data_IF_468497199376
#
_entry.id   IF_468497199376
#
_cell.length_a   1.000
_cell.length_b   1.000
_cell.length_c   1.000
_cell.angle_alpha   90.00
_cell.angle_beta   90.00
_cell.angle_gamma   90.00
#
_symmetry.space_group_name_H-M   'P 1'
#
loop_
_entity.id
_entity.type
_entity.pdbx_description
1 polymer ?
#
# COMPACT_ATOMS: atom_id res chain seq x y z
N UNK A 1 -8.53 26.75 3.07
CA UNK A 1 -8.59 25.82 2.19
C UNK A 1 -8.32 25.24 0.58
N UNK A 2 -7.73 25.13 0.19
CA UNK A 2 -7.60 24.53 -1.03
C UNK A 2 -9.03 23.71 -1.70
N UNK A 3 -9.99 24.73 -2.79
CA UNK A 3 -11.27 23.71 -2.85
C UNK A 3 -11.57 23.60 -4.55
N UNK A 4 -12.45 22.80 -4.42
CA UNK A 4 -13.02 22.30 -5.99
C UNK A 4 -12.80 21.57 -6.62
N UNK A 5 -12.55 21.65 -8.14
CA UNK A 5 -12.32 20.50 -8.80
C UNK A 5 -10.82 20.61 -9.59
N UNK A 6 -10.37 19.36 -10.05
CA UNK A 6 -9.54 18.87 -10.60
C UNK A 6 -9.06 19.14 -12.57
N UNK A 7 -10.56 19.77 -12.63
CA UNK A 7 -10.92 19.60 -13.99
C UNK A 7 -9.97 20.85 -14.60
N UNK A 8 -9.47 21.75 -14.01
CA UNK A 8 -8.44 23.36 -14.62
C UNK A 8 -7.03 22.81 -14.88
N UNK A 9 -7.01 21.45 -14.24
CA UNK A 9 -5.46 21.35 -14.15
C UNK A 9 -5.03 19.87 -15.44
N UNK A 10 -6.27 19.81 -16.08
CA UNK A 10 -6.15 18.98 -16.97
C UNK A 10 -5.89 19.11 -18.11
N UNK A 11 -5.80 20.80 -18.27
CA UNK A 11 -5.29 21.35 -19.50
C UNK A 11 -4.13 21.98 -19.35
N UNK A 12 -3.18 21.42 -19.07
CA UNK A 12 -1.41 21.79 -18.79
C UNK A 12 -0.90 20.48 -19.11
N UNK A 13 -0.63 20.41 -20.49
CA UNK A 13 0.62 19.62 -21.05
C UNK A 13 1.94 19.45 -20.49
N UNK A 14 1.86 18.62 -19.79
CA UNK A 14 3.55 17.82 -19.04
C UNK A 14 3.49 17.81 -17.65
N UNK A 15 1.72 17.55 -17.06
CA UNK A 15 2.08 17.20 -15.92
C UNK A 15 2.77 16.05 -15.30
N UNK A 16 3.44 16.58 -14.37
CA UNK A 16 4.34 15.04 -13.61
C UNK A 16 3.94 15.24 -12.32
N UNK A 17 3.40 15.56 -11.75
CA UNK A 17 3.10 16.02 -10.13
C UNK A 17 1.72 16.97 -10.17
N UNK A 18 1.16 15.57 -8.86
CA UNK A 18 -0.46 16.47 -8.67
C UNK A 18 -0.54 16.27 -7.27
N UNK A 19 -0.04 17.24 -6.44
CA UNK A 19 -0.25 17.20 -4.56
C UNK A 19 -1.65 18.22 -4.22
N UNK A 20 -2.33 17.20 -4.10
CA UNK A 20 -3.71 18.49 -3.44
C UNK A 20 -3.61 17.90 -1.97
N UNK A 21 -3.03 16.97 -1.49
CA UNK A 21 -3.28 16.45 0.17
C UNK A 21 -3.94 17.31 0.61
N UNK A 22 -4.69 16.83 1.98
CA UNK A 22 -5.89 17.94 3.04
C UNK A 22 -5.77 18.48 2.28
N UNK A 23 -6.97 18.86 1.41
CA UNK A 23 -7.41 20.20 0.70
C UNK A 23 -9.10 19.69 0.97
N UNK A 24 -9.69 20.64 0.35
CA UNK A 24 -11.53 20.50 -0.23
C UNK A 24 -11.72 19.82 -1.30
N UNK A 25 -10.66 19.19 -2.27
CA UNK A 25 -11.01 19.16 -3.57
C UNK A 25 -11.69 18.27 -3.48
N UNK A 26 -12.77 18.30 -5.00
CA UNK A 26 -13.51 16.79 -4.95
C UNK A 26 -13.94 17.01 -6.37
N UNK A 27 -15.00 15.63 -6.74
CA UNK A 27 -15.10 15.23 -7.85
C UNK A 27 -14.37 13.77 -8.31
N UNK A 28 -14.29 13.88 -9.43
CA UNK A 28 -14.17 12.25 -9.77
C UNK A 28 -12.88 12.69 -10.39
N UNK A 29 -11.69 11.97 -10.88
CA UNK A 29 -10.27 11.99 -11.51
C UNK A 29 -10.58 11.70 -12.94
N UNK A 30 -11.77 11.55 -13.79
CA UNK A 30 -11.73 11.50 -14.98
C UNK A 30 -11.11 12.45 -16.08
N UNK A 31 -11.13 13.83 -15.06
CA UNK A 31 -10.86 14.66 -16.00
C UNK A 31 -8.62 14.73 -15.69
N UNK A 32 -8.25 14.05 -15.30
CA UNK A 32 -6.77 13.37 -15.50
C UNK A 32 -6.61 12.45 -16.47
N UNK A 33 -7.87 11.98 -17.34
CA UNK A 33 -7.08 10.95 -18.63
C UNK A 33 -6.17 11.32 -18.96
N UNK A 34 -6.19 12.94 -19.28
CA UNK A 34 -4.96 13.80 -20.38
C UNK A 34 -3.25 13.50 -19.53
N UNK A 35 -3.28 12.84 -18.34
CA UNK A 35 -2.27 13.39 -17.89
C UNK A 35 -1.34 12.37 -17.80
N UNK A 36 -1.06 11.58 -19.05
CA UNK A 36 -0.16 11.05 -19.21
C UNK A 36 1.35 10.51 -18.85
N UNK A 37 2.14 11.54 -18.22
CA UNK A 37 3.35 12.10 -18.40
C UNK A 37 3.21 11.73 -16.38
N UNK A 38 2.00 11.79 -16.12
CA UNK A 38 1.91 11.52 -14.28
C UNK A 38 3.24 11.07 -13.86
N UNK A 39 3.64 11.34 -13.10
CA UNK A 39 4.83 10.39 -12.09
C UNK A 39 4.18 10.37 -10.56
N UNK A 40 3.97 11.42 -10.09
CA UNK A 40 3.43 11.03 -8.80
C UNK A 40 2.07 11.72 -8.59
N UNK A 41 1.14 11.37 -7.47
CA UNK A 41 -0.09 11.37 -7.69
C UNK A 41 -0.08 11.56 -5.90
N UNK A 42 -0.55 13.10 -5.20
CA UNK A 42 -0.76 12.98 -3.95
C UNK A 42 -2.51 13.76 -3.81
N UNK A 43 -3.06 12.90 -3.37
CA UNK A 43 -4.68 13.20 -2.98
C UNK A 43 -5.35 13.15 -1.86
N UNK A 44 -4.40 12.59 -0.58
CA UNK A 44 -4.80 12.34 0.34
C UNK A 44 -5.85 12.99 1.23
N UNK A 45 -6.53 12.96 2.06
CA UNK A 45 -7.21 13.57 2.77
C UNK A 45 -8.38 14.55 2.46
N UNK A 46 -8.71 13.72 1.65
CA UNK A 46 -9.75 15.11 0.30
C UNK A 46 -10.73 14.23 0.05
N UNK A 47 -11.90 15.57 -0.72
CA UNK A 47 -13.55 14.61 -0.88
C UNK A 47 -13.33 14.01 -2.27
N UNK A 48 -11.91 13.80 -2.60
CA UNK A 48 -12.18 13.41 -4.39
C UNK A 48 -13.08 12.01 -4.19
N UNK A 49 -14.13 11.66 -5.03
CA UNK A 49 -14.57 10.81 -5.53
C UNK A 49 -14.36 9.61 -6.56
N UNK A 50 -15.08 8.66 -7.21
CA UNK A 50 -15.14 7.43 -8.75
C UNK A 50 -13.80 6.38 -8.39
N UNK A 51 -13.20 6.55 -9.65
CA UNK A 51 -12.22 5.36 -9.96
C UNK A 51 -11.12 5.45 -9.62
N UNK A 52 -9.91 5.14 -10.17
CA UNK A 52 -8.54 5.76 -10.39
C UNK A 52 -8.32 4.96 -12.20
N UNK A 53 -9.38 4.59 -12.91
CA UNK A 53 -9.49 4.45 -14.03
C UNK A 53 -8.20 5.15 -14.97
N UNK A 54 -8.00 6.10 -15.43
CA UNK A 54 -6.94 6.84 -15.93
C UNK A 54 -5.81 6.77 -14.91
N UNK A 55 -5.40 5.88 -14.07
CA UNK A 55 -4.10 5.20 -14.29
C UNK A 55 -3.36 4.65 -14.85
N UNK A 56 -4.37 4.03 -15.65
CA UNK A 56 -3.83 2.53 -16.91
C UNK A 56 -3.09 3.47 -17.64
N UNK A 57 -3.21 4.77 -18.24
CA UNK A 57 -2.69 5.46 -19.30
C UNK A 57 -1.21 6.22 -18.49
N UNK A 58 -0.98 6.23 -17.14
CA UNK A 58 0.59 6.78 -15.96
C UNK A 58 1.41 5.69 -16.49
N UNK A 59 1.80 5.42 -17.28
CA UNK A 59 3.13 4.40 -17.62
C UNK A 59 4.54 4.87 -16.62
N UNK A 60 4.09 5.93 -16.33
CA UNK A 60 5.60 6.40 -15.66
C UNK A 60 5.41 6.99 -14.20
N UNK A 61 4.50 6.44 -13.74
CA UNK A 61 3.70 6.76 -12.18
C UNK A 61 4.72 5.48 -11.44
N UNK A 62 5.19 6.92 -10.62
CA UNK A 62 6.31 6.36 -9.73
C UNK A 62 5.36 6.16 -8.47
N UNK A 63 4.61 7.18 -7.98
CA UNK A 63 4.48 7.15 -6.34
C UNK A 63 2.71 7.13 -6.53
N UNK A 64 1.35 6.67 -5.81
CA UNK A 64 0.15 7.11 -5.96
C UNK A 64 0.60 7.28 -4.28
N UNK A 65 -0.15 8.25 -3.21
CA UNK A 65 -1.12 8.73 -2.34
C UNK A 65 -2.42 9.27 -2.40
N UNK A 66 -3.56 8.01 -1.78
CA UNK A 66 -4.79 8.51 -1.72
C UNK A 66 -5.56 8.08 0.01
N UNK A 67 -4.78 8.16 0.37
CA UNK A 67 -4.61 7.77 2.37
C UNK A 67 -6.39 8.71 2.62
N UNK A 68 -7.03 7.56 3.09
CA UNK A 68 -8.00 8.54 3.89
C UNK A 68 -9.06 9.35 2.61
N UNK A 69 -8.95 8.81 1.35
CA UNK A 69 -9.94 9.34 0.15
C UNK A 69 -11.20 8.49 0.39
N UNK A 70 -12.11 9.02 1.72
CA UNK A 70 -13.32 7.80 1.91
C UNK A 70 -13.77 7.61 1.08
N UNK A 71 -14.32 8.39 -0.15
CA UNK A 71 -15.51 7.83 -1.53
C UNK A 71 -14.34 7.47 -2.92
N UNK A 72 -13.29 7.20 -2.73
CA UNK A 72 -12.55 6.73 -3.80
C UNK A 72 -12.52 4.86 -3.60
N UNK A 73 -13.07 4.62 -4.95
CA UNK A 73 -13.09 3.32 -4.93
C UNK A 73 -13.18 2.78 -6.60
N UNK A 74 -13.33 1.48 -6.67
CA UNK A 74 -13.06 0.29 -7.66
C UNK A 74 -11.71 -0.29 -7.74
N UNK A 75 -11.63 -0.83 -8.63
CA UNK A 75 -10.42 -1.95 -8.68
C UNK A 75 -9.19 -1.83 -8.98
N UNK A 76 -8.20 -2.19 -8.08
CA UNK A 76 -6.82 -2.27 -8.63
C UNK A 76 -6.25 -1.69 -9.66
N UNK A 77 -6.79 -2.41 -10.78
CA UNK A 77 -6.54 -3.28 -12.11
C UNK A 77 -5.74 -1.69 -12.57
N UNK A 78 -6.30 -0.65 -12.25
CA UNK A 78 -5.20 0.89 -13.40
C UNK A 78 -4.20 0.53 -13.35
N UNK A 79 -3.50 0.12 -12.04
CA UNK A 79 -2.47 0.13 -11.79
C UNK A 79 -1.57 -0.87 -12.44
N UNK A 80 -1.74 -2.16 -13.36
CA UNK A 80 -0.89 -3.09 -14.07
C UNK A 80 -0.14 -1.98 -14.68
N UNK A 81 -0.28 -1.45 -15.45
CA UNK A 81 0.23 -0.39 -16.64
C UNK A 81 1.45 0.38 -15.86
N UNK A 82 1.23 0.38 -14.49
CA UNK A 82 2.44 1.26 -14.10
C UNK A 82 3.59 0.67 -13.60
N UNK A 83 4.34 0.49 -14.63
CA UNK A 83 5.55 0.02 -14.19
C UNK A 83 6.97 -0.14 -13.65
N UNK A 84 6.28 1.31 -13.52
CA UNK A 84 7.68 2.56 -12.29
C UNK A 84 7.06 2.56 -10.81
N UNK A 85 6.22 2.03 -10.75
CA UNK A 85 5.27 2.19 -9.02
C UNK A 85 6.73 1.91 -8.24
N UNK A 86 6.85 2.98 -7.52
CA UNK A 86 7.93 2.05 -6.22
C UNK A 86 7.15 2.53 -4.71
N UNK A 87 5.79 3.33 -4.31
CA UNK A 87 5.10 3.75 -3.61
C UNK A 87 3.43 3.49 -3.90
N UNK A 88 3.08 3.08 -2.83
CA UNK A 88 1.25 2.69 -2.94
C UNK A 88 0.73 3.24 -1.16
N UNK A 89 0.08 3.94 -1.77
CA UNK A 89 -0.47 4.31 -0.38
C UNK A 89 -2.06 4.62 -0.51
N UNK A 90 -2.84 3.88 -0.41
CA UNK A 90 -4.35 3.43 -0.50
C UNK A 90 -5.04 3.79 0.92
N UNK A 91 -4.19 3.82 1.80
CA UNK A 91 -5.26 3.89 3.30
C UNK A 91 -6.22 3.74 3.14
N UNK A 92 -7.13 3.57 4.17
CA UNK A 92 -8.96 4.21 4.63
C UNK A 92 -9.53 4.55 3.27
N UNK A 93 -9.60 3.98 2.11
CA UNK A 93 -10.20 3.63 1.24
C UNK A 93 -11.23 2.63 0.20
N UNK A 94 -11.58 2.94 -0.29
CA UNK A 94 -13.26 1.81 -1.67
C UNK A 94 -12.39 0.64 -1.96
N UNK A 95 -10.90 1.32 -2.25
CA UNK A 95 -10.61 1.01 -3.39
C UNK A 95 -10.44 -1.05 -3.11
N UNK A 96 -10.89 -1.59 -4.22
CA UNK A 96 -11.44 -3.04 -4.76
C UNK A 96 -10.60 -3.93 -5.24
N UNK A 97 -10.49 -5.45 -5.52
CA UNK A 97 -9.96 -6.21 -6.66
C UNK A 97 -8.53 -7.06 -5.74
N UNK A 98 -7.59 -7.30 -6.76
CA UNK A 98 -7.14 -8.39 -6.27
C UNK A 98 -5.55 -7.95 -6.60
N UNK A 99 -4.21 -8.52 -5.39
CA UNK A 99 -3.27 -8.38 -6.06
C UNK A 99 -2.51 -8.26 -7.20
N UNK A 100 -3.32 -9.15 -8.13
CA UNK A 100 -2.53 -9.36 -9.30
C UNK A 100 -2.04 -7.93 -10.13
N UNK A 101 -3.09 -6.97 -9.76
CA UNK A 101 -3.10 -5.84 -10.37
C UNK A 101 -1.11 -5.05 -10.08
N UNK A 102 -0.77 -5.89 -8.97
CA UNK A 102 0.45 -5.18 -8.60
C UNK A 102 1.70 -6.14 -9.39
N UNK A 103 1.27 -7.38 -10.00
CA UNK A 103 2.37 -8.36 -10.53
C UNK A 103 3.36 -8.15 -11.07
N UNK A 104 3.34 -6.77 -12.13
CA UNK A 104 4.22 -5.87 -12.95
C UNK A 104 4.79 -4.57 -12.77
N UNK A 105 4.47 -4.39 -10.83
CA UNK A 105 5.52 -3.36 -10.19
C UNK A 105 6.45 -3.57 -9.62
N UNK A 106 7.61 -4.37 -10.55
CA UNK A 106 9.27 -4.81 -9.78
C UNK A 106 9.74 -4.21 -9.20
N UNK A 107 9.43 -2.64 -9.61
CA UNK A 107 10.20 -1.56 -8.74
C UNK A 107 9.21 -0.97 -7.08
N UNK A 108 8.04 -1.71 -6.83
CA UNK A 108 7.40 -1.76 -5.22
C UNK A 108 8.34 -1.64 -4.39
N UNK A 109 8.56 -0.64 -3.45
CA UNK A 109 9.30 -0.70 -2.21
C UNK A 109 8.12 -0.77 -1.15
N UNK A 110 7.19 0.04 -0.98
CA UNK A 110 6.03 0.40 -0.02
C UNK A 110 4.96 -0.25 -1.21
N UNK A 111 3.89 -0.97 0.08
CA UNK A 111 2.60 -0.81 -0.01
C UNK A 111 2.08 -0.59 0.95
N UNK A 112 1.44 0.48 1.03
CA UNK A 112 -0.04 0.49 2.13
C UNK A 112 -1.20 0.37 1.67
N UNK A 113 -2.21 -0.40 2.04
CA UNK A 113 -3.24 -0.48 2.17
C UNK A 113 -4.67 -1.11 3.28
N UNK A 114 -3.83 -0.62 4.20
CA UNK A 114 -4.68 -0.74 5.44
C UNK A 114 -5.56 -0.23 5.48
N UNK A 115 -7.06 -0.98 6.10
CA UNK A 115 -8.30 -0.76 6.31
C UNK A 115 -8.73 -0.38 4.51
N UNK A 116 -8.37 -1.21 3.98
CA UNK A 116 -8.79 -1.35 2.31
C UNK A 116 -9.78 -2.94 2.53
N UNK A 117 -11.17 -2.74 3.13
CA UNK A 117 -11.69 -4.00 3.28
C UNK A 117 -12.61 -4.78 1.97
N UNK A 118 -12.10 -4.00 0.75
CA UNK A 118 -12.46 -4.93 -0.44
C UNK A 118 -11.61 -5.03 -1.29
N UNK A 119 -10.05 -5.05 -0.96
CA UNK A 119 -8.98 -6.16 -1.50
C UNK A 119 -9.21 -7.17 -1.02
N UNK A 120 -9.00 -8.07 -2.13
CA UNK A 120 -9.44 -9.52 -1.85
C UNK A 120 -8.41 -10.74 -2.56
N UNK A 121 -8.74 -11.94 -2.59
CA UNK A 121 -7.59 -12.75 -3.10
C UNK A 121 -6.33 -13.15 -2.23
N UNK A 122 -4.94 -13.35 -2.29
CA UNK A 122 -4.19 -13.83 -2.10
C UNK A 122 -2.95 -13.18 -2.25
N UNK A 123 -1.95 -13.74 -1.35
CA UNK A 123 -0.73 -12.58 -1.23
C UNK A 123 0.08 -13.08 -2.16
N UNK A 124 0.37 -13.81 -3.05
CA UNK A 124 0.99 -14.28 -3.97
C UNK A 124 1.46 -13.81 -5.14
N UNK A 125 0.60 -12.60 -5.51
CA UNK A 125 1.04 -11.45 -6.55
C UNK A 125 2.50 -10.82 -5.29
N UNK A 126 2.18 -10.49 -4.62
CA UNK A 126 3.42 -9.93 -4.08
C UNK A 126 4.87 -10.31 -4.55
N UNK A 127 4.79 -11.41 -4.57
CA UNK A 127 5.97 -12.45 -5.07
C UNK A 127 6.91 -11.53 -6.41
N UNK A 128 5.80 -11.10 -7.10
CA UNK A 128 6.33 -10.14 -8.34
C UNK A 128 6.95 -8.89 -7.78
N UNK A 129 7.07 -8.49 -6.53
CA UNK A 129 7.88 -7.22 -5.95
C UNK A 129 9.16 -7.37 -5.36
N UNK A 130 10.28 -7.97 -5.93
CA UNK A 130 10.89 -8.31 -4.86
C UNK A 130 11.42 -7.60 -4.28
N UNK A 131 11.50 -6.64 -4.45
CA UNK A 131 12.32 -5.17 -3.57
C UNK A 131 11.27 -4.57 -2.12
N UNK A 132 10.24 -5.21 -2.48
CA UNK A 132 9.27 -4.99 -0.88
C UNK A 132 9.87 -4.49 0.22
N UNK A 133 10.28 -3.67 0.94
CA UNK A 133 10.45 -2.97 2.25
C UNK A 133 9.40 -2.95 3.26
N UNK A 134 8.24 -2.66 3.04
CA UNK A 134 7.25 -1.94 4.05
C UNK A 134 5.86 -2.82 3.25
N UNK A 135 5.14 -3.54 4.04
CA UNK A 135 3.79 -3.68 3.51
C UNK A 135 2.31 -3.73 4.94
N UNK A 136 1.78 -2.85 4.59
CA UNK A 136 0.91 -2.72 5.62
C UNK A 136 -0.47 -3.23 4.66
N UNK A 137 -0.99 -4.34 5.04
CA UNK A 137 -2.44 -5.01 4.65
C UNK A 137 -3.70 -4.51 5.79
N UNK A 138 -3.17 -4.33 6.67
CA UNK A 138 -3.94 -4.16 8.17
C UNK A 138 -5.63 -3.98 7.99
N UNK A 139 -6.31 -4.73 8.00
CA UNK A 139 -7.44 -4.82 8.21
C UNK A 139 -8.21 -5.08 6.97
N UNK A 140 -7.65 -5.68 5.80
CA UNK A 140 -8.08 -6.43 4.92
C UNK A 140 -8.59 -7.76 4.76
N UNK A 141 -9.95 -7.50 5.54
CA UNK A 141 -10.28 -8.88 5.71
C UNK A 141 -10.89 -10.02 4.95
N UNK A 142 -10.92 -9.92 3.39
CA UNK A 142 -11.02 -10.35 2.20
C UNK A 142 -9.52 -10.93 1.75
N UNK A 143 -8.69 -10.44 2.37
CA UNK A 143 -6.80 -11.38 1.78
C UNK A 143 -7.16 -12.70 2.49
N UNK A 144 -6.96 -13.83 1.91
CA UNK A 144 -6.33 -14.94 2.34
C UNK A 144 -4.91 -15.42 2.00
N UNK A 145 -4.66 -16.40 2.22
CA UNK A 145 -3.69 -17.33 1.88
C UNK A 145 -2.39 -17.47 2.57
N UNK A 146 -1.31 -17.71 2.37
CA UNK A 146 -0.25 -18.76 3.57
C UNK A 146 0.51 -16.99 3.43
N UNK A 147 1.28 -16.96 4.80
CA UNK A 147 1.95 -15.59 5.04
C UNK A 147 3.46 -15.67 4.68
N UNK A 148 3.72 -17.35 4.35
CA UNK A 148 4.67 -18.06 4.26
C UNK A 148 5.44 -17.52 2.44
N UNK A 149 4.43 -17.36 1.58
CA UNK A 149 4.99 -16.71 0.60
C UNK A 149 5.76 -15.28 0.41
N UNK A 150 5.31 -14.89 1.40
CA UNK A 150 6.34 -13.18 1.62
C UNK A 150 7.87 -13.61 2.10
N UNK A 151 8.32 -14.88 2.14
CA UNK A 151 9.74 -15.39 3.06
C UNK A 151 10.87 -14.92 2.30
N UNK A 152 10.36 -15.10 0.94
CA UNK A 152 11.43 -14.47 -0.21
C UNK A 152 11.93 -13.20 -0.45
N UNK A 153 10.91 -12.54 0.34
CA UNK A 153 11.26 -10.96 -0.15
C UNK A 153 12.23 -10.78 1.58
N UNK A 154 13.92 -10.32 0.83
CA UNK A 154 15.08 -10.31 1.86
C UNK A 154 14.94 -9.25 1.90
N UNK A 155 14.22 -8.12 1.35
CA UNK A 155 14.67 -6.65 2.00
C UNK A 155 14.07 -5.99 2.94
N UNK A 156 12.20 -6.79 2.82
CA UNK A 156 11.59 -6.71 3.89
C UNK A 156 11.96 -6.11 5.39
N UNK A 157 11.11 -4.97 6.33
CA UNK A 157 11.45 -4.79 7.08
C UNK A 157 10.37 -4.81 8.01
N UNK A 158 8.99 -4.31 7.61
CA UNK A 158 7.51 -4.31 8.09
C UNK A 158 6.88 -5.21 7.39
N UNK A 159 6.06 -5.72 7.74
CA UNK A 159 5.31 -6.76 7.32
C UNK A 159 3.73 -6.61 8.58
N UNK A 160 2.81 -5.60 8.16
CA UNK A 160 1.02 -5.87 9.05
C UNK A 160 0.31 -6.26 7.85
N UNK A 161 -0.11 -7.40 8.60
CA UNK A 161 -1.35 -8.09 8.19
C UNK A 161 -2.23 -8.07 9.82
N UNK A 162 -2.41 -7.03 10.44
CA UNK A 162 -3.73 -7.17 11.59
C UNK A 162 -4.43 -7.46 11.59
N UNK A 163 -5.49 -8.28 11.61
CA UNK A 163 -7.13 -8.28 11.39
C UNK A 163 -7.43 -9.03 9.87
N UNK A 164 -6.12 -9.19 8.88
CA UNK A 164 -6.68 -10.03 8.61
C UNK A 164 -7.28 -11.70 8.70
N UNK A 165 -8.08 -11.78 8.29
CA UNK A 165 -8.82 -13.28 9.11
C UNK A 165 -8.41 -14.03 8.80
N UNK A 166 -8.32 -14.14 7.09
CA UNK A 166 -8.13 -15.48 6.32
C UNK A 166 -6.41 -15.84 6.16
N UNK A 167 -5.71 -14.71 6.55
CA UNK A 167 -4.37 -15.04 6.34
C UNK A 167 -3.70 -15.85 7.43
N UNK A 168 -3.33 -17.06 7.02
CA UNK A 168 -2.48 -18.25 7.94
C UNK A 168 -1.14 -18.25 7.48
N UNK A 169 -0.73 -19.61 8.44
CA UNK A 169 0.71 -20.01 8.00
C UNK A 169 1.19 -20.51 9.99
N UNK A 170 2.91 -19.54 9.61
CA UNK A 170 3.38 -19.75 11.08
C UNK A 170 4.76 -18.15 10.73
N UNK A 171 4.76 -18.07 11.42
CA UNK A 171 6.20 -16.92 11.56
C UNK A 171 7.90 -17.57 11.58
N UNK A 172 7.78 -18.61 11.11
CA UNK A 172 9.02 -18.63 10.90
C UNK A 172 10.02 -17.82 9.89
N UNK A 173 10.95 -17.40 10.22
CA UNK A 173 11.51 -16.73 8.93
C UNK A 173 11.12 -15.25 9.15
N UNK A 174 9.82 -14.72 9.25
CA UNK A 174 10.26 -13.62 10.04
C UNK A 174 10.84 -12.63 11.44
N UNK A 175 12.07 -13.10 11.75
CA UNK A 175 12.56 -12.82 12.95
C UNK A 175 13.46 -11.43 13.14
N UNK A 176 13.85 -10.86 11.71
CA UNK A 176 14.58 -9.53 11.16
C UNK A 176 13.56 -8.82 11.13
N UNK A 177 12.16 -8.61 11.25
CA UNK A 177 11.44 -7.87 10.49
C UNK A 177 10.58 -7.43 11.74
N UNK A 178 9.74 -6.26 11.73
CA UNK A 178 8.50 -5.50 12.44
C UNK A 178 7.09 -6.35 11.80
N UNK A 179 7.04 -7.30 12.79
CA UNK A 179 5.66 -8.35 12.13
C UNK A 179 4.54 -8.07 12.80
N UNK A 180 3.23 -7.84 12.84
CA UNK A 180 2.20 -7.26 13.27
C UNK A 180 1.11 -8.30 12.50
N UNK A 181 0.65 -9.17 13.06
CA UNK A 181 0.08 -10.38 13.07
C UNK A 181 -1.36 -10.73 13.74
N UNK A 182 -2.22 -9.60 14.49
CA UNK A 182 -2.68 -9.74 15.32
C UNK A 182 -4.38 -10.33 14.72
N UNK A 183 -5.06 -11.15 15.60
CA UNK A 183 -6.58 -11.09 14.02
C UNK A 183 -6.31 -12.14 13.12
N UNK A 184 -4.99 -12.67 12.82
CA UNK A 184 -5.14 -13.58 12.36
C UNK A 184 -4.97 -15.21 12.30
N UNK A 185 -5.44 -16.06 11.12
CA UNK A 185 -5.29 -17.39 11.38
C UNK A 185 -3.53 -17.71 11.84
N UNK A 186 -2.52 -16.90 11.73
CA UNK A 186 -1.19 -17.40 11.89
C UNK A 186 -0.66 -17.96 13.15
N UNK A 187 -0.16 -18.96 13.32
CA UNK A 187 0.36 -20.28 14.59
C UNK A 187 1.75 -19.69 14.79
N UNK A 188 2.12 -19.34 15.69
CA UNK A 188 3.25 -18.84 16.04
C UNK A 188 4.03 -19.93 16.96
N UNK A 189 4.31 -21.01 16.25
CA UNK A 189 4.51 -22.60 17.04
C UNK A 189 6.37 -22.49 17.43
N UNK A 190 7.16 -21.26 17.25
CA UNK A 190 8.45 -21.23 17.58
C UNK A 190 9.10 -20.29 18.21
N UNK A 191 7.95 -19.38 19.02
CA UNK A 191 8.09 -18.23 19.59
C UNK A 191 7.56 -18.33 21.10
N UNK A 192 8.19 -18.12 22.17
CA UNK A 192 7.71 -18.13 23.57
C UNK A 192 6.59 -17.23 23.54
N UNK A 193 5.83 -17.12 24.71
CA UNK A 193 4.77 -16.69 24.97
C UNK A 193 4.77 -14.79 24.78
N UNK A 194 5.86 -14.68 25.32
CA UNK A 194 6.48 -13.12 25.83
C UNK A 194 6.50 -12.59 24.04
N UNK A 195 7.58 -13.41 23.25
CA UNK A 195 7.90 -13.11 21.85
C UNK A 195 6.37 -13.21 20.99
N UNK A 196 5.58 -13.77 21.25
CA UNK A 196 4.61 -14.26 20.72
C UNK A 196 3.45 -12.60 21.14
N UNK A 197 3.53 -12.01 22.44
CA UNK A 197 2.66 -10.99 22.78
C UNK A 197 3.59 -9.82 21.93
N UNK A 198 4.85 -9.66 21.84
CA UNK A 198 5.09 -9.11 21.18
C UNK A 198 5.53 -8.75 19.98
N UNK A 199 5.33 -9.64 18.53
CA UNK A 199 5.13 -9.82 17.39
C UNK A 199 2.98 -9.40 17.86
N UNK A 200 2.19 -9.90 18.15
CA UNK A 200 0.89 -8.83 18.30
C UNK A 200 1.17 -7.71 19.26
N UNK A 201 2.28 -6.91 19.39
CA UNK A 201 2.13 -6.19 19.91
C UNK A 201 2.80 -4.81 18.85
N UNK A 202 3.00 -5.05 17.78
CA UNK A 202 4.75 -4.61 16.78
C UNK A 202 5.87 -4.39 17.76
N UNK A 203 5.97 -5.28 18.83
CA UNK A 203 7.09 -4.52 19.30
C UNK A 203 7.87 -5.70 19.43
N UNK A 204 8.82 -6.21 18.57
CA UNK A 204 9.85 -7.25 18.69
C UNK A 204 10.67 -6.70 19.38
N UNK A 205 11.61 -7.83 20.05
CA UNK A 205 12.88 -7.39 20.71
C UNK A 205 14.12 -7.41 19.92
N UNK A 206 14.38 -8.21 18.60
CA UNK A 206 15.46 -8.00 18.00
C UNK A 206 15.53 -7.00 16.82
N UNK A 207 14.52 -6.21 16.75
CA UNK A 207 13.86 -4.64 15.90
C UNK A 207 14.79 -3.63 16.16
N UNK A 208 14.81 -3.16 17.70
CA UNK A 208 14.58 -1.41 17.82
C UNK A 208 15.66 -0.73 17.31
N UNK A 209 16.91 -1.48 17.17
CA UNK A 209 17.91 -0.60 17.07
C UNK A 209 18.44 -0.46 15.14
N UNK A 210 18.34 -1.63 14.56
CA UNK A 210 18.79 -2.46 13.39
C UNK A 210 17.49 -1.11 12.34
N UNK A 211 16.25 -1.62 12.92
CA UNK A 211 15.05 -0.76 12.38
C UNK A 211 15.11 0.43 12.46
N UNK A 212 15.48 1.29 13.30
CA UNK A 212 15.61 2.45 13.56
C UNK A 212 16.34 3.31 12.21
N UNK A 213 17.67 2.65 12.90
CA UNK A 213 18.00 3.23 11.08
C UNK A 213 17.50 2.82 9.53
N UNK A 214 16.75 1.74 9.86
CA UNK A 214 16.06 1.81 7.97
C UNK A 214 14.99 2.18 7.96
N UNK A 215 14.47 2.73 8.86
CA UNK A 215 13.08 3.42 9.42
C UNK A 215 13.38 4.94 9.02
N UNK A 216 14.00 5.74 9.71
CA UNK A 216 14.26 6.64 9.28
C UNK A 216 14.65 7.24 8.29
N UNK A 217 14.99 6.06 6.91
CA UNK A 217 14.89 6.26 5.74
C UNK A 217 13.64 6.00 4.71
N UNK A 218 12.71 5.54 5.11
CA UNK A 218 11.53 5.60 5.01
C UNK A 218 10.47 6.41 5.20
N UNK A 219 10.45 6.61 6.52
CA UNK A 219 9.55 7.87 7.13
C UNK A 219 9.68 9.02 6.72
N UNK A 220 10.70 9.78 5.90
CA UNK A 220 10.64 10.94 5.60
C UNK A 220 10.36 11.12 4.46
N UNK A 221 9.65 9.97 3.78
CA UNK A 221 9.66 10.41 2.16
C UNK A 221 7.91 10.68 1.75
N UNK A 222 7.20 10.31 3.20
CA UNK A 222 5.93 11.07 2.81
C UNK A 222 5.66 12.36 3.66
N UNK A 223 6.55 12.69 3.59
CA UNK A 223 6.21 14.12 4.16
C UNK A 223 7.11 15.05 2.89
N UNK A 224 7.25 15.02 1.83
CA UNK A 224 8.04 15.91 0.74
C UNK A 224 7.09 15.75 -0.07
#
# INVERSE_FOLDING_TARGET
GLHGFLDPIAQIECIEIIGVTATKITGTLNSLASCINLRQLSIGNTDIDGTMEFLSQCTDLMSLSAVCCFNLHGPLDPLRCCLKLQKIDIAMTHISGTLDALSSCKNLETLNAANCGDIEGTLEPLLNCPILTTVDLSDCKKLTGKLNVLLSHKSLIRLNVNSCSEIFGDTCGFDSIELKINGTKIKDVNKTPEQVVMLRRGRSPVVNDFLKNKLDSVTSYFSK
#
